data_IF_674476967922
#
_entry.id   IF_674476967922
#
_cell.length_a   1.000
_cell.length_b   1.000
_cell.length_c   1.000
_cell.angle_alpha   90.00
_cell.angle_beta   90.00
_cell.angle_gamma   90.00
#
_symmetry.space_group_name_H-M   'P 1'
#
loop_
_entity.id
_entity.type
_entity.pdbx_description
1 polymer ?
#
# COMPACT_ATOMS: atom_id res chain seq x y z
N UNK A 1 -7.99 11.15 -27.63
CA UNK A 1 -7.79 11.38 -25.82
C UNK A 1 -6.62 11.52 -25.90
N UNK A 2 -6.16 13.10 -24.87
CA UNK A 2 -4.83 13.25 -24.43
C UNK A 2 -4.08 12.04 -23.42
N UNK A 3 -2.91 11.38 -23.44
CA UNK A 3 -2.53 10.52 -22.50
C UNK A 3 -2.47 11.14 -20.70
N UNK A 4 -2.89 12.50 -20.55
CA UNK A 4 -3.28 13.02 -19.48
C UNK A 4 -4.02 12.60 -18.84
N UNK A 5 -5.45 13.01 -19.50
CA UNK A 5 -6.87 12.93 -19.15
C UNK A 5 -6.88 11.57 -19.13
N UNK A 6 -6.33 10.38 -19.76
CA UNK A 6 -6.79 8.86 -19.33
C UNK A 6 -5.53 8.80 -18.13
N UNK A 7 -4.80 9.13 -17.83
CA UNK A 7 -3.62 9.04 -16.72
C UNK A 7 -4.78 9.27 -15.34
N UNK A 8 -5.19 10.78 -15.09
CA UNK A 8 -5.95 11.47 -14.19
C UNK A 8 -7.50 10.66 -14.37
N UNK A 9 -8.19 10.22 -15.00
CA UNK A 9 -9.21 9.15 -15.15
C UNK A 9 -9.01 7.77 -14.10
N UNK A 10 -7.64 7.39 -14.63
CA UNK A 10 -7.14 5.57 -14.42
C UNK A 10 -6.68 5.95 -12.65
N UNK A 11 -6.66 7.26 -12.50
CA UNK A 11 -5.87 7.72 -10.79
C UNK A 11 -7.36 8.00 -10.23
N UNK A 12 -8.28 8.62 -10.69
CA UNK A 12 -9.57 8.75 -10.25
C UNK A 12 -10.34 7.90 -10.01
N UNK A 13 -10.10 6.51 -11.02
CA UNK A 13 -11.01 5.51 -10.71
C UNK A 13 -10.15 4.72 -10.17
N UNK A 14 -8.59 4.43 -9.66
CA UNK A 14 -8.25 3.68 -8.91
C UNK A 14 -8.49 4.55 -7.36
N UNK A 15 -8.25 5.63 -7.24
CA UNK A 15 -8.75 6.12 -5.90
C UNK A 15 -10.41 5.78 -5.38
N UNK A 16 -10.82 5.86 -6.17
CA UNK A 16 -12.73 5.03 -6.21
C UNK A 16 -13.19 4.01 -6.12
N UNK A 17 -11.99 3.05 -6.45
CA UNK A 17 -12.14 1.44 -5.85
C UNK A 17 -11.59 1.44 -4.68
N UNK A 18 -10.67 2.15 -4.21
CA UNK A 18 -10.07 2.50 -2.92
C UNK A 18 -10.80 2.68 -1.94
N UNK A 19 -10.79 3.78 -1.97
CA UNK A 19 -12.48 4.24 -0.95
C UNK A 19 -13.71 3.47 -0.74
N UNK A 20 -14.37 2.46 -2.21
CA UNK A 20 -15.25 2.03 -2.02
C UNK A 20 -14.91 0.63 -1.00
N UNK A 21 -13.66 0.06 -0.94
CA UNK A 21 -13.28 -0.45 -0.54
C UNK A 21 -12.73 -0.63 1.48
N UNK A 22 -13.06 0.30 1.83
CA UNK A 22 -12.83 0.67 2.93
C UNK A 22 -14.45 0.21 4.20
N UNK A 23 -15.24 0.65 2.92
CA UNK A 23 -16.49 0.15 3.13
C UNK A 23 -17.41 -1.17 3.09
N UNK A 24 -16.59 -1.92 2.33
CA UNK A 24 -16.56 -3.54 2.23
C UNK A 24 -15.74 -4.16 2.83
N UNK A 25 -14.20 -3.82 3.61
CA UNK A 25 -13.91 -4.20 4.40
C UNK A 25 -14.55 -3.89 5.47
N UNK A 26 -15.11 -2.50 6.67
CA UNK A 26 -15.81 -2.53 7.29
C UNK A 26 -16.95 -3.72 7.66
N UNK A 27 -17.54 -3.79 6.84
CA UNK A 27 -18.86 -5.01 6.77
C UNK A 27 -18.32 -6.30 6.61
N UNK A 28 -17.30 -6.81 5.81
CA UNK A 28 -17.04 -7.62 5.73
C UNK A 28 -16.12 -8.34 7.22
N UNK A 29 -16.05 -7.33 7.72
CA UNK A 29 -15.19 -7.86 9.27
C UNK A 29 -16.38 -8.16 10.19
N UNK A 30 -16.99 -7.44 10.30
CA UNK A 30 -18.23 -7.76 11.11
C UNK A 30 -18.64 -9.84 11.08
N UNK A 31 -18.51 -10.35 9.56
CA UNK A 31 -18.45 -11.27 9.34
C UNK A 31 -18.06 -12.77 9.17
N UNK A 32 -16.50 -12.28 9.44
CA UNK A 32 -15.19 -13.33 9.26
C UNK A 32 -14.07 -12.88 10.22
N UNK A 33 -14.04 -11.50 10.64
CA UNK A 33 -13.03 -10.95 11.85
C UNK A 33 -12.12 -10.75 10.92
N UNK A 34 -11.17 -9.93 11.49
CA UNK A 34 -9.60 -9.02 11.16
C UNK A 34 -8.87 -10.14 10.76
N UNK A 35 -8.74 -10.99 11.51
CA UNK A 35 -7.21 -12.04 10.91
C UNK A 35 -8.00 -12.92 9.73
N UNK A 36 -8.86 -13.25 9.95
CA UNK A 36 -9.32 -13.88 8.66
C UNK A 36 -9.63 -13.31 7.58
N UNK A 37 -10.13 -11.71 7.40
CA UNK A 37 -10.27 -11.00 6.59
C UNK A 37 -8.57 -10.51 5.65
N UNK A 38 -7.80 -10.36 6.75
CA UNK A 38 -6.32 -9.93 6.40
C UNK A 38 -5.76 -11.03 6.07
N UNK A 39 -5.80 -12.52 6.76
CA UNK A 39 -5.13 -13.35 6.11
C UNK A 39 -5.54 -14.14 4.41
N UNK A 40 -6.64 -14.04 4.20
CA UNK A 40 -7.46 -14.26 2.81
C UNK A 40 -6.99 -13.15 1.96
N UNK A 41 -6.99 -11.77 2.31
CA UNK A 41 -6.27 -10.83 1.53
C UNK A 41 -4.56 -11.19 1.30
N UNK A 42 -4.27 -11.59 1.89
CA UNK A 42 -2.54 -11.69 2.05
C UNK A 42 -2.39 -12.63 1.26
N UNK A 43 -3.12 -13.93 1.46
CA UNK A 43 -2.86 -15.25 0.57
C UNK A 43 -3.30 -14.58 -1.16
N UNK A 44 -4.40 -14.24 -1.39
CA UNK A 44 -4.61 -13.43 -2.44
C UNK A 44 -3.32 -12.73 -3.25
N UNK A 45 -2.84 -11.75 -2.19
CA UNK A 45 -1.69 -10.99 -2.99
C UNK A 45 -0.67 -11.70 -3.41
N UNK A 46 -0.42 -12.71 -2.38
CA UNK A 46 0.56 -13.79 -2.82
C UNK A 46 0.65 -14.40 -4.02
N UNK A 47 -0.75 -15.01 -4.12
CA UNK A 47 -1.04 -16.19 -5.60
C UNK A 47 -0.93 -14.79 -6.58
N UNK A 48 -1.06 -13.46 -6.39
CA UNK A 48 -1.44 -12.80 -7.68
C UNK A 48 0.41 -12.35 -7.64
N UNK A 49 0.80 -11.89 -6.60
CA UNK A 49 2.01 -11.40 -6.96
C UNK A 49 3.39 -12.54 -7.28
N UNK A 50 2.81 -13.98 -7.23
CA UNK A 50 3.81 -14.91 -7.64
C UNK A 50 3.88 -14.98 -9.39
N UNK A 51 3.37 -15.06 -10.03
CA UNK A 51 3.46 -15.13 -11.51
C UNK A 51 4.02 -14.05 -12.08
N UNK A 52 3.98 -12.95 -11.43
CA UNK A 52 4.80 -11.49 -11.65
C UNK A 52 6.42 -11.65 -11.27
N UNK A 53 6.31 -12.15 -10.25
CA UNK A 53 7.93 -12.31 -9.13
C UNK A 53 8.34 -13.55 -10.19
N UNK A 54 7.99 -14.91 -10.42
CA UNK A 54 8.51 -15.73 -11.55
C UNK A 54 9.00 -14.98 -12.87
N UNK A 55 8.28 -14.54 -13.69
CA UNK A 55 8.29 -14.04 -15.19
C UNK A 55 9.02 -12.73 -14.80
N UNK A 56 9.47 -12.08 -13.72
CA UNK A 56 10.52 -10.86 -13.38
C UNK A 56 11.66 -12.07 -12.74
N UNK A 57 11.96 -13.06 -12.35
CA UNK A 57 13.09 -13.89 -11.54
C UNK A 57 13.78 -14.53 -13.54
N UNK A 58 12.78 -14.87 -14.19
CA UNK A 58 13.31 -15.63 -15.70
C UNK A 58 13.72 -14.29 -16.05
N UNK A 59 13.66 -13.18 -16.71
CA UNK A 59 13.40 -12.20 -17.06
C UNK A 59 15.29 -11.62 -16.44
N UNK A 60 15.42 -11.24 -15.42
CA UNK A 60 16.94 -11.29 -14.95
C UNK A 60 18.17 -12.78 -15.67
N UNK A 61 17.16 -13.92 -15.40
CA UNK A 61 18.35 -14.70 -15.96
C UNK A 61 18.49 -15.07 -17.03
N UNK A 62 17.44 -14.28 -18.06
CA UNK A 62 17.69 -13.77 -19.79
C UNK A 62 18.66 -12.87 -19.63
N UNK A 63 18.91 -11.84 -18.63
CA UNK A 63 19.74 -10.88 -18.50
C UNK A 63 19.28 -9.77 -18.99
N UNK A 64 17.47 -9.57 -19.40
CA UNK A 64 17.19 -8.43 -19.43
C UNK A 64 16.70 -7.43 -18.24
N UNK A 65 16.91 -7.84 -17.49
CA UNK A 65 16.65 -6.79 -16.04
C UNK A 65 17.70 -7.02 -14.85
N UNK A 66 17.64 -6.17 -13.93
CA UNK A 66 19.15 -5.56 -13.10
C UNK A 66 19.50 -6.89 -12.58
N UNK A 67 20.67 -7.56 -11.64
CA UNK A 67 20.65 -8.44 -11.33
C UNK A 67 19.89 -8.99 -10.00
N UNK A 68 19.44 -9.85 -9.54
CA UNK A 68 18.51 -10.20 -8.51
C UNK A 68 19.79 -10.01 -7.41
N UNK A 69 18.89 -9.23 -6.37
CA UNK A 69 19.74 -9.24 -5.01
C UNK A 69 20.18 -10.13 -4.54
N UNK A 70 21.47 -10.14 -3.45
CA UNK A 70 21.78 -11.53 -3.13
C UNK A 70 20.63 -12.44 -2.27
N UNK A 71 20.08 -13.40 -2.29
CA UNK A 71 18.94 -14.29 -2.00
C UNK A 71 18.96 -14.00 -1.03
N UNK A 72 20.11 -14.29 0.09
CA UNK A 72 20.02 -13.62 1.84
C UNK A 72 19.32 -12.09 1.50
N UNK A 73 20.03 -11.39 1.21
CA UNK A 73 19.21 -9.91 1.06
C UNK A 73 17.47 -10.23 1.01
N UNK A 74 17.44 -10.95 -0.22
CA UNK A 74 16.17 -11.02 -0.68
C UNK A 74 15.38 -11.99 0.33
N UNK A 75 15.35 -12.85 1.09
CA UNK A 75 15.10 -13.64 2.47
C UNK A 75 15.08 -12.62 3.30
N UNK A 76 15.81 -11.84 3.88
CA UNK A 76 16.01 -11.24 5.19
C UNK A 76 14.92 -10.16 4.82
N UNK A 77 15.30 -8.94 3.83
CA UNK A 77 14.10 -8.05 3.58
C UNK A 77 12.43 -8.91 3.25
N UNK A 78 12.41 -9.48 2.56
CA UNK A 78 11.01 -9.81 2.95
C UNK A 78 10.70 -10.16 3.93
N UNK A 79 10.94 -11.17 4.86
CA UNK A 79 10.43 -11.70 6.02
C UNK A 79 10.37 -10.27 7.06
N UNK A 80 11.29 -9.73 6.79
CA UNK A 80 11.20 -8.09 8.16
C UNK A 80 10.37 -7.20 7.59
N UNK A 81 10.04 -6.81 5.71
CA UNK A 81 9.05 -6.52 5.65
C UNK A 81 7.45 -6.57 5.78
N UNK A 82 7.62 -8.28 5.76
CA UNK A 82 6.36 -9.29 5.54
C UNK A 82 6.10 -9.05 7.21
N UNK A 83 6.82 -8.65 8.31
CA UNK A 83 6.17 -8.48 9.80
C UNK A 83 6.25 -7.44 9.55
N UNK A 84 6.88 -6.43 9.07
CA UNK A 84 5.92 -5.09 9.53
C UNK A 84 4.75 -4.89 8.72
N UNK A 85 4.45 -5.45 7.47
CA UNK A 85 3.58 -5.08 6.94
C UNK A 85 2.08 -6.13 7.48
N UNK A 86 2.63 -7.18 8.15
CA UNK A 86 1.52 -7.91 9.02
C UNK A 86 0.83 -7.29 10.21
N UNK A 87 2.01 -6.75 10.84
CA UNK A 87 1.72 -5.71 12.01
C UNK A 87 0.94 -4.61 11.46
N UNK A 88 1.29 -3.45 10.81
CA UNK A 88 0.50 -2.71 10.14
C UNK A 88 -1.10 -2.69 9.28
N UNK A 89 -1.01 -3.85 8.97
CA UNK A 89 -2.16 -4.47 8.25
C UNK A 89 -3.00 -4.80 9.41
N UNK A 90 -2.73 -5.51 10.05
CA UNK A 90 -3.33 -5.44 11.47
C UNK A 90 -4.07 -4.97 12.23
N UNK A 91 -2.90 -3.66 12.77
CA UNK A 91 -2.97 -2.26 13.41
C UNK A 91 -4.39 -1.52 12.31
N UNK A 92 -4.02 -1.44 10.92
CA UNK A 92 -5.22 -0.95 10.48
C UNK A 92 -6.65 -1.76 10.26
N UNK A 93 -6.56 -2.89 10.43
CA UNK A 93 -7.21 -4.04 10.68
C UNK A 93 -8.70 -3.49 11.76
N UNK A 94 -7.88 -3.67 12.84
CA UNK A 94 -8.56 -2.86 14.27
C UNK A 94 -8.76 -1.88 14.48
N UNK A 95 -8.11 -0.93 13.48
CA UNK A 95 -8.60 0.66 13.54
C UNK A 95 -10.18 0.61 12.39
N UNK A 96 -10.31 -0.36 11.74
CA UNK A 96 -11.44 -0.07 11.02
C UNK A 96 -12.65 -1.14 11.50
N UNK A 97 -12.21 -1.83 12.95
CA UNK A 97 -13.58 -2.89 13.16
C UNK A 97 -14.04 -1.65 14.78
N UNK A 98 -13.11 -1.05 15.10
CA UNK A 98 -13.51 0.21 15.85
C UNK A 98 -14.07 1.52 15.74
N UNK A 99 -14.01 1.84 14.45
CA UNK A 99 -14.82 2.87 13.69
C UNK A 99 -14.63 3.00 12.63
N UNK A 100 -15.85 3.90 12.26
CA UNK A 100 -16.83 3.80 11.21
C UNK A 100 -16.02 3.91 9.96
N UNK A 101 -16.13 3.46 8.75
CA UNK A 101 -15.47 3.66 7.81
C UNK A 101 -15.03 5.03 6.91
N UNK A 102 -15.59 5.97 7.38
CA UNK A 102 -15.72 7.27 6.88
C UNK A 102 -14.16 7.65 8.14
N UNK A 103 -14.21 7.84 9.25
CA UNK A 103 -12.87 7.58 10.27
C UNK A 103 -11.85 6.91 10.01
N UNK A 104 -12.27 5.27 9.60
CA UNK A 104 -10.48 4.73 9.56
C UNK A 104 -9.62 5.19 7.84
N UNK A 105 -10.74 5.66 7.17
CA UNK A 105 -10.80 6.33 5.92
C UNK A 105 -9.96 7.82 6.20
N UNK A 106 -10.38 8.48 7.14
CA UNK A 106 -9.75 10.34 7.00
C UNK A 106 -8.26 10.12 8.04
N UNK A 107 -8.08 8.69 8.68
CA UNK A 107 -7.33 8.56 9.62
C UNK A 107 -5.91 7.58 8.84
N UNK A 108 -6.29 7.29 7.60
CA UNK A 108 -5.93 6.64 6.59
C UNK A 108 -5.01 7.48 5.71
N UNK A 109 -6.21 8.41 5.48
CA UNK A 109 -5.77 9.60 4.21
C UNK A 109 -4.13 10.32 4.97
N UNK A 110 -4.16 11.09 6.43
CA UNK A 110 -3.49 11.15 7.15
C UNK A 110 -2.10 10.85 6.53
N UNK A 111 -1.46 10.04 6.30
CA UNK A 111 -0.50 9.18 5.94
C UNK A 111 0.59 10.26 4.84
N UNK A 112 -0.50 11.22 4.30
CA UNK A 112 0.00 12.17 3.04
C UNK A 112 0.69 12.44 3.67
N UNK A 113 0.61 13.52 5.12
CA UNK A 113 0.95 14.37 5.43
C UNK A 113 2.33 13.76 6.38
N UNK A 114 2.05 12.20 7.26
CA UNK A 114 2.98 11.72 7.61
C UNK A 114 4.35 11.13 6.97
N UNK A 115 4.12 10.74 5.52
CA UNK A 115 5.00 10.19 5.04
C UNK A 115 6.48 10.84 4.62
N UNK A 116 5.80 12.41 4.28
CA UNK A 116 6.94 13.28 4.02
C UNK A 116 7.43 14.07 5.32
N UNK A 117 6.78 13.80 6.11
CA UNK A 117 7.41 14.36 7.49
C UNK A 117 8.54 13.27 7.93
N UNK A 118 8.04 12.06 7.59
CA UNK A 118 8.92 10.60 8.01
C UNK A 118 10.15 10.39 6.76
N UNK A 119 10.00 11.08 5.60
CA UNK A 119 11.01 10.88 4.95
C UNK A 119 12.33 12.20 5.16
N UNK A 120 12.22 12.91 6.06
CA UNK A 120 13.20 14.10 6.39
C UNK A 120 14.02 13.45 7.66
N UNK A 121 13.37 12.57 8.83
CA UNK A 121 14.10 11.04 9.26
C UNK A 121 14.61 10.90 8.77
N UNK A 122 14.75 10.07 7.45
CA UNK A 122 15.52 9.15 6.61
C UNK A 122 16.28 10.26 5.83
N UNK A 123 16.19 11.65 5.81
CA UNK A 123 17.34 12.21 5.19
C UNK A 123 17.31 12.65 3.73
N UNK A 124 16.05 12.49 3.18
CA UNK A 124 15.41 12.37 1.87
C UNK A 124 14.76 13.97 1.69
N UNK A 125 15.35 14.40 0.49
CA UNK A 125 15.16 16.23 0.69
C UNK A 125 13.56 16.00 0.09
N UNK A 126 12.59 16.33 0.49
CA UNK A 126 11.37 16.72 0.12
C UNK A 126 11.47 17.91 -0.80
N UNK A 127 10.40 17.42 -1.60
CA UNK A 127 10.64 19.31 -2.51
C UNK A 127 9.57 19.77 -1.96
N UNK A 128 9.64 21.45 -2.10
CA UNK A 128 9.07 22.44 -1.78
C UNK A 128 7.43 22.40 -1.86
N UNK A 129 6.74 21.96 -2.94
CA UNK A 129 5.74 21.94 -3.99
C UNK A 129 4.97 20.65 -2.74
N UNK A 130 5.47 19.61 -2.24
CA UNK A 130 4.96 18.59 -1.59
C UNK A 130 4.70 19.53 -0.01
N UNK A 131 5.51 19.89 0.57
CA UNK A 131 5.12 20.72 1.88
C UNK A 131 3.94 22.15 1.41
N UNK A 132 3.59 22.53 0.33
CA UNK A 132 2.47 23.42 -0.36
C UNK A 132 0.97 22.46 -0.15
N UNK A 133 0.92 21.12 -0.64
CA UNK A 133 0.28 20.44 -0.90
C UNK A 133 -0.16 19.61 0.60
N UNK A 134 0.52 19.58 1.68
CA UNK A 134 0.59 18.86 2.45
C UNK A 134 0.05 20.07 3.67
N UNK A 135 0.17 21.25 3.52
CA UNK A 135 -0.17 22.36 4.23
C UNK A 135 -1.89 22.87 3.59
N UNK A 136 -2.00 22.25 2.28
CA UNK A 136 -3.36 22.30 1.89
C UNK A 136 -3.90 21.42 2.19
N UNK A 137 -3.54 20.10 2.45
CA UNK A 137 -4.21 19.06 2.57
C UNK A 137 -4.39 19.34 4.33
N UNK A 138 -3.83 19.76 4.85
CA UNK A 138 -4.14 20.08 6.19
C UNK A 138 -5.03 21.04 7.05
N UNK A 139 -5.48 21.85 6.14
CA UNK A 139 -6.19 23.17 6.19
C UNK A 139 -7.51 22.87 5.76
#
# INVERSE_FOLDING_TARGET
MSKKAIANATLLFTAFIWGMAFVVQSVAMDAIGPFTFNGARMALAGVTLTPIALMRARRAKRGLSAPAASGRMLWVGGILCGVILFAASTLQQFGIVDSSAGKAGFITALYIVLVPISGLFFGKRVRKAVWAAVALCAT
#
